data_IF_946362774723
#
_entry.id   IF_946362774723
#
_cell.length_a   1.000
_cell.length_b   1.000
_cell.length_c   1.000
_cell.angle_alpha   90.00
_cell.angle_beta   90.00
_cell.angle_gamma   90.00
#
_symmetry.space_group_name_H-M   'P 1'
#
loop_
_entity.id
_entity.type
_entity.pdbx_description
1 polymer ?
#
# COMPACT_ATOMS: atom_id res chain seq x y z
N UNK A 1 4.99 -8.62 29.88
CA UNK A 1 5.04 -8.40 28.01
C UNK A 1 6.52 -8.50 27.43
N UNK A 2 7.73 -8.71 28.29
CA UNK A 2 9.13 -8.91 27.41
C UNK A 2 8.79 -10.71 27.62
N UNK A 3 8.25 -11.52 27.83
CA UNK A 3 8.61 -12.85 27.33
C UNK A 3 7.50 -13.47 25.72
N UNK A 4 6.46 -12.81 25.50
CA UNK A 4 5.94 -12.43 24.56
C UNK A 4 6.87 -12.31 22.82
N UNK A 5 7.79 -11.26 23.30
CA UNK A 5 8.67 -11.02 22.17
C UNK A 5 9.70 -11.76 21.85
N UNK A 6 10.18 -12.49 23.11
CA UNK A 6 11.62 -13.25 23.49
C UNK A 6 10.78 -14.63 22.62
N UNK A 7 9.80 -15.73 22.86
CA UNK A 7 9.34 -16.36 22.32
C UNK A 7 9.59 -16.10 20.34
N UNK A 8 8.36 -15.21 19.90
CA UNK A 8 8.37 -14.77 18.86
C UNK A 8 9.60 -15.01 18.04
N UNK A 9 10.85 -14.17 18.79
CA UNK A 9 12.09 -14.27 18.00
C UNK A 9 13.21 -15.82 17.89
N UNK A 10 12.61 -16.40 18.88
CA UNK A 10 13.07 -17.93 19.32
C UNK A 10 12.54 -18.46 18.39
N UNK A 11 11.16 -18.49 18.10
CA UNK A 11 10.55 -19.25 16.75
C UNK A 11 11.85 -18.80 15.57
N UNK A 12 11.30 -17.17 15.46
CA UNK A 12 12.00 -16.74 14.18
C UNK A 12 13.22 -17.78 14.20
N UNK A 13 14.42 -17.38 15.16
CA UNK A 13 15.92 -18.29 14.72
C UNK A 13 15.84 -19.64 14.00
N UNK A 14 14.69 -20.69 14.96
CA UNK A 14 15.02 -21.75 14.91
C UNK A 14 14.11 -21.94 13.72
N UNK A 15 13.72 -21.39 12.79
CA UNK A 15 12.88 -21.16 11.16
C UNK A 15 14.23 -21.23 10.77
N UNK A 16 15.28 -20.52 10.66
CA UNK A 16 16.89 -20.23 10.24
C UNK A 16 16.47 -18.87 9.55
N UNK A 17 15.90 -18.32 10.08
CA UNK A 17 15.53 -16.34 9.78
C UNK A 17 16.55 -15.70 10.99
N UNK A 18 16.60 -14.87 10.76
CA UNK A 18 17.62 -13.61 11.23
C UNK A 18 16.82 -13.39 12.24
N UNK A 19 17.52 -13.08 14.12
CA UNK A 19 16.18 -12.33 15.23
C UNK A 19 15.42 -11.58 14.81
N UNK A 20 16.11 -10.19 13.92
CA UNK A 20 15.32 -9.23 14.22
C UNK A 20 14.41 -9.19 12.56
N UNK A 21 14.06 -10.29 12.07
CA UNK A 21 13.69 -10.50 10.71
C UNK A 21 14.34 -9.60 9.64
N UNK A 22 15.43 -9.17 9.07
CA UNK A 22 15.54 -8.38 8.44
C UNK A 22 16.83 -9.60 7.84
N UNK A 23 16.78 -8.94 6.49
CA UNK A 23 17.47 -10.08 5.20
C UNK A 23 17.99 -9.61 4.49
N UNK A 24 19.13 -10.14 3.80
CA UNK A 24 19.74 -9.01 2.21
C UNK A 24 19.20 -9.22 1.29
N UNK A 25 18.09 -8.94 0.34
CA UNK A 25 17.91 -8.43 -0.81
C UNK A 25 18.51 -8.40 -1.56
N UNK A 26 18.28 -8.83 -2.97
CA UNK A 26 19.05 -8.09 -4.33
C UNK A 26 17.91 -6.97 -5.00
N UNK A 27 18.53 -6.38 -5.78
CA UNK A 27 18.22 -5.52 -6.18
C UNK A 27 17.77 -6.43 -7.72
N UNK A 28 16.19 -6.41 -8.00
CA UNK A 28 15.62 -6.86 -8.77
C UNK A 28 15.81 -5.94 -10.50
N UNK A 29 16.52 -4.73 -10.66
CA UNK A 29 16.93 -4.60 -11.65
C UNK A 29 18.26 -4.42 -11.99
N UNK A 30 18.98 -4.11 -11.31
CA UNK A 30 20.85 -4.92 -11.71
C UNK A 30 21.25 -6.03 -11.28
N UNK A 31 20.40 -6.49 -10.14
CA UNK A 31 20.85 -8.26 -9.56
C UNK A 31 22.16 -8.03 -8.34
N UNK A 32 22.35 -6.66 -8.50
CA UNK A 32 23.30 -6.53 -7.04
C UNK A 32 23.08 -6.59 -6.01
N UNK A 33 23.51 -6.99 -4.48
CA UNK A 33 23.13 -7.31 -3.32
C UNK A 33 22.83 -6.02 -2.39
N UNK A 34 21.77 -5.72 -2.17
CA UNK A 34 21.61 -4.41 -1.83
C UNK A 34 22.82 -3.90 -0.01
N UNK A 35 23.44 -2.84 -0.28
CA UNK A 35 24.07 -2.70 1.29
C UNK A 35 23.13 -2.57 2.72
N UNK A 36 22.01 -2.62 2.57
CA UNK A 36 21.03 -2.38 3.69
C UNK A 36 20.47 -4.07 4.04
N UNK A 37 20.33 -4.08 5.43
CA UNK A 37 19.11 -5.29 5.13
C UNK A 37 17.68 -4.79 5.17
N UNK A 38 16.72 -5.49 4.79
CA UNK A 38 15.25 -5.40 4.39
C UNK A 38 14.75 -6.07 5.63
N UNK A 39 13.89 -5.18 6.51
CA UNK A 39 13.06 -6.02 7.48
C UNK A 39 12.03 -6.54 6.25
N UNK A 40 11.52 -7.82 6.61
CA UNK A 40 10.28 -9.20 5.63
C UNK A 40 9.49 -9.29 6.93
N UNK A 41 8.15 -9.52 6.61
CA UNK A 41 7.17 -9.93 6.89
C UNK A 41 6.04 -10.76 6.62
N UNK A 42 5.37 -11.61 6.82
CA UNK A 42 3.79 -11.84 6.59
C UNK A 42 2.86 -10.52 6.90
N UNK A 43 2.17 -9.27 6.47
CA UNK A 43 1.21 -8.57 6.53
C UNK A 43 0.14 -8.63 5.87
N UNK A 44 -0.89 -8.67 6.65
CA UNK A 44 -2.26 -8.60 6.23
C UNK A 44 -2.57 -7.54 5.39
N UNK A 45 -2.69 -6.79 4.18
CA UNK A 45 -3.16 -5.81 3.45
C UNK A 45 -4.72 -6.14 3.57
N UNK A 46 -5.24 -5.33 3.43
CA UNK A 46 -7.00 -5.25 2.99
C UNK A 46 -6.99 -4.14 2.02
N UNK A 47 -7.72 -4.38 0.93
CA UNK A 47 -8.04 -4.05 -0.17
C UNK A 47 -9.24 -2.99 0.12
N UNK A 48 -9.37 -1.90 0.02
CA UNK A 48 -9.95 -0.79 -0.03
C UNK A 48 -11.20 -1.25 -1.12
N UNK A 49 -12.01 -0.33 -0.89
CA UNK A 49 -13.40 -0.52 -1.92
C UNK A 49 -12.94 0.61 -2.70
N UNK A 50 -12.62 1.60 -2.77
CA UNK A 50 -11.75 3.38 -2.75
C UNK A 50 -10.82 3.01 -4.14
N UNK A 51 -11.39 2.54 -5.50
CA UNK A 51 -10.79 2.54 -6.82
C UNK A 51 -10.03 4.42 -6.76
N UNK A 52 -9.24 4.16 -8.15
CA UNK A 52 -9.06 5.33 -8.47
C UNK A 52 -9.89 5.41 -9.92
N UNK A 53 -10.38 4.38 -10.52
CA UNK A 53 -11.23 3.88 -11.26
C UNK A 53 -12.77 4.30 -11.15
N UNK A 54 -13.20 4.44 -10.07
CA UNK A 54 -14.90 5.25 -9.77
C UNK A 54 -14.69 6.30 -9.48
N UNK A 55 -12.97 7.49 -9.34
CA UNK A 55 -13.08 8.44 -9.21
C UNK A 55 -12.58 9.30 -10.51
N UNK A 56 -12.53 8.88 -11.76
CA UNK A 56 -12.09 9.47 -12.71
C UNK A 56 -13.02 10.22 -13.26
N UNK A 57 -13.13 11.42 -13.29
CA UNK A 57 -14.26 12.59 -14.28
C UNK A 57 -13.62 13.29 -15.57
N UNK A 58 -14.16 13.00 -16.18
CA UNK A 58 -13.54 14.05 -17.32
C UNK A 58 -14.59 14.79 -18.23
N UNK A 59 -14.71 16.36 -18.55
CA UNK A 59 -15.89 16.88 -18.63
C UNK A 59 -15.06 17.97 -20.21
N UNK A 60 -15.28 17.52 -21.18
CA UNK A 60 -15.07 18.81 -22.37
C UNK A 60 -16.28 19.28 -22.54
N UNK A 61 -17.38 19.17 -22.85
CA UNK A 61 -18.48 20.29 -22.38
C UNK A 61 -19.66 19.69 -22.18
N UNK A 62 -20.39 20.34 -21.19
CA UNK A 62 -21.62 19.75 -20.52
C UNK A 62 -22.63 20.76 -19.94
N UNK A 63 -24.07 19.91 -19.17
CA UNK A 63 -24.92 21.03 -19.46
C UNK A 63 -24.47 22.40 -18.27
N UNK A 64 -24.87 23.92 -18.60
CA UNK A 64 -25.01 24.63 -17.81
C UNK A 64 -26.10 25.01 -17.71
N UNK A 65 -26.09 25.87 -16.48
CA UNK A 65 -27.04 26.10 -15.53
C UNK A 65 -28.42 27.35 -16.51
N UNK A 66 -29.28 27.46 -16.83
CA UNK A 66 -29.88 28.56 -17.68
C UNK A 66 -30.07 29.45 -17.33
N UNK A 67 -29.98 29.64 -16.33
CA UNK A 67 -29.89 31.26 -15.41
C UNK A 67 -28.38 32.28 -15.08
N UNK A 68 -27.67 31.16 -14.48
CA UNK A 68 -26.38 31.37 -14.09
C UNK A 68 -24.97 31.29 -15.03
N UNK A 69 -25.29 30.40 -15.94
CA UNK A 69 -24.59 29.43 -17.34
C UNK A 69 -23.59 28.76 -16.40
N UNK A 70 -23.67 28.90 -15.39
CA UNK A 70 -22.27 28.34 -14.71
C UNK A 70 -22.62 26.57 -14.82
N UNK A 71 -21.37 25.84 -15.02
CA UNK A 71 -21.08 24.64 -15.20
C UNK A 71 -22.38 23.80 -14.11
N UNK A 72 -23.23 23.06 -14.12
CA UNK A 72 -23.80 22.45 -13.61
C UNK A 72 -22.79 21.55 -12.39
N UNK A 73 -23.00 21.03 -11.10
CA UNK A 73 -21.93 20.03 -10.49
C UNK A 73 -23.07 18.96 -10.67
N UNK A 74 -22.04 17.61 -11.23
CA UNK A 74 -22.56 16.67 -11.19
C UNK A 74 -22.51 15.43 -9.71
N UNK A 75 -24.00 15.31 -9.66
CA UNK A 75 -24.72 14.40 -8.78
C UNK A 75 -23.49 13.65 -7.85
N UNK A 76 -24.20 12.81 -6.85
CA UNK A 76 -23.24 12.06 -5.62
C UNK A 76 -23.01 10.83 -6.62
N UNK A 77 -22.19 10.69 -5.98
CA UNK A 77 -21.63 9.02 -6.46
C UNK A 77 -22.15 8.08 -4.80
N UNK A 78 -23.40 7.76 -5.22
CA UNK A 78 -24.41 6.95 -4.49
C UNK A 78 -25.20 7.89 -3.90
#
# INVERSE_FOLDING_TARGET
>A
MGRFIDTGLNTLMRAGYQRWGAERVCNGQTGEMMHCLIFMGPTFYQRLIHMAKDKVKFRNTGPVHPLTWQPVTKKHFL
#
